data_IF_315785694640
#
_entry.id   IF_315785694640
#
_cell.length_a   1.000
_cell.length_b   1.000
_cell.length_c   1.000
_cell.angle_alpha   90.00
_cell.angle_beta   90.00
_cell.angle_gamma   90.00
#
_symmetry.space_group_name_H-M   'P 1'
#
loop_
_entity.id
_entity.type
_entity.pdbx_description
1 polymer ?
#
# COMPACT_ATOMS: atom_id res chain seq x y z
N UNK A 1 11.20 14.72 14.81
CA UNK A 1 10.39 14.83 13.68
C UNK A 1 9.79 13.78 13.65
N UNK A 2 8.58 14.27 12.64
CA UNK A 2 7.61 13.38 12.07
C UNK A 2 8.04 12.41 11.06
N UNK A 3 7.62 11.61 11.10
CA UNK A 3 7.56 10.73 10.01
C UNK A 3 6.03 10.06 9.33
N UNK A 4 5.76 10.19 8.21
CA UNK A 4 4.77 9.84 7.77
C UNK A 4 5.15 8.80 6.05
N UNK A 5 4.32 7.64 6.33
CA UNK A 5 4.11 6.92 5.15
C UNK A 5 2.99 6.73 4.23
N UNK A 6 3.09 6.85 2.95
CA UNK A 6 2.06 6.38 2.31
C UNK A 6 0.47 6.11 2.67
N UNK A 7 1.15 4.48 3.37
CA UNK A 7 -0.10 4.01 4.12
C UNK A 7 -0.90 4.91 5.30
N UNK A 8 0.08 5.32 5.89
CA UNK A 8 -0.70 6.32 6.97
C UNK A 8 -1.46 7.20 6.34
N UNK A 9 -1.15 8.23 5.47
CA UNK A 9 -1.79 9.00 4.69
C UNK A 9 -3.11 8.66 4.04
N UNK A 10 -3.43 7.29 3.66
CA UNK A 10 -4.43 6.62 2.84
C UNK A 10 -4.95 6.13 4.05
N UNK A 11 -4.48 5.43 5.22
CA UNK A 11 -5.59 5.19 6.57
C UNK A 11 -6.39 6.23 6.83
N UNK A 12 -5.63 7.62 6.77
CA UNK A 12 -6.04 8.98 7.09
C UNK A 12 -7.24 8.92 6.48
N UNK A 13 -6.93 9.22 5.36
CA UNK A 13 -8.43 9.75 4.51
C UNK A 13 -9.50 8.48 4.63
N UNK A 14 -9.02 7.20 4.43
CA UNK A 14 -10.09 6.45 4.51
C UNK A 14 -10.85 6.78 6.14
N UNK A 15 -10.42 7.30 7.07
CA UNK A 15 -11.00 7.21 8.26
C UNK A 15 -12.03 8.70 8.64
N UNK A 16 -11.35 9.48 7.58
CA UNK A 16 -12.03 11.16 7.23
C UNK A 16 -13.41 10.84 6.49
N UNK A 17 -13.41 9.73 5.62
CA UNK A 17 -14.63 9.18 4.91
C UNK A 17 -15.54 8.55 5.36
N UNK A 18 -15.01 7.87 6.76
CA UNK A 18 -15.59 7.13 7.53
C UNK A 18 -16.65 7.60 8.61
N UNK A 19 -17.94 7.85 8.77
CA UNK A 19 -18.78 8.56 9.85
C UNK A 19 -18.88 7.89 10.95
N UNK A 20 -18.55 6.19 10.54
CA UNK A 20 -18.57 5.53 12.00
C UNK A 20 -17.30 4.99 12.88
N UNK A 21 -16.17 5.51 11.85
CA UNK A 21 -14.67 5.50 13.03
C UNK A 21 -14.69 6.52 14.15
N UNK A 22 -14.24 6.45 15.01
CA UNK A 22 -13.80 7.19 16.12
C UNK A 22 -12.16 7.52 15.94
N UNK A 23 -12.19 8.66 16.83
CA UNK A 23 -10.74 9.22 16.62
C UNK A 23 -9.98 8.51 17.39
N UNK A 24 -9.84 7.22 18.54
CA UNK A 24 -9.61 6.32 19.53
C UNK A 24 -8.93 5.03 18.29
N UNK A 25 -9.98 4.91 16.78
CA UNK A 25 -9.60 4.30 16.12
C UNK A 25 -8.65 4.23 15.19
N UNK A 26 -8.34 6.02 14.88
CA UNK A 26 -7.34 6.34 14.25
C UNK A 26 -6.07 6.48 15.28
N UNK A 27 -5.97 6.73 16.30
CA UNK A 27 -4.92 6.58 17.16
C UNK A 27 -4.32 5.32 17.31
N UNK A 28 -5.22 4.07 17.50
CA UNK A 28 -4.97 3.07 17.88
C UNK A 28 -3.81 2.69 16.37
N UNK A 29 -4.24 2.30 15.28
CA UNK A 29 -4.03 2.37 13.97
C UNK A 29 -2.64 2.95 14.03
N UNK A 30 -2.00 4.40 14.72
CA UNK A 30 -1.21 5.04 14.68
C UNK A 30 0.21 4.51 15.20
N UNK A 31 -0.50 3.96 16.00
CA UNK A 31 0.00 3.68 17.48
C UNK A 31 0.24 2.16 17.53
N UNK A 32 -0.15 1.30 16.11
CA UNK A 32 0.01 -0.10 16.13
C UNK A 32 -0.88 -0.99 17.23
N UNK A 33 -1.97 -0.18 17.71
CA UNK A 33 -2.29 -1.56 18.77
C UNK A 33 -3.42 -2.12 17.87
N UNK A 34 -3.67 -2.55 17.14
CA UNK A 34 -4.51 -3.18 16.10
C UNK A 34 -3.85 -4.59 15.68
N UNK A 35 -4.35 -5.28 16.22
CA UNK A 35 -3.54 -6.92 15.58
C UNK A 35 -3.80 -7.15 14.02
N UNK A 36 -2.86 -7.74 12.67
CA UNK A 36 -3.59 -8.03 11.64
C UNK A 36 -4.26 -8.85 11.77
N UNK A 37 -5.11 -8.96 10.89
CA UNK A 37 -6.25 -9.69 10.47
C UNK A 37 -5.24 -10.88 9.33
N UNK A 38 -6.10 -12.36 9.57
CA UNK A 38 -5.57 -13.11 8.69
C UNK A 38 -5.63 -12.42 6.88
N UNK A 39 -6.43 -11.77 6.92
CA UNK A 39 -6.42 -11.67 5.32
C UNK A 39 -4.93 -10.19 4.79
N UNK A 40 -4.74 -9.54 6.06
CA UNK A 40 -3.65 -8.57 5.99
C UNK A 40 -2.57 -9.45 5.92
N UNK A 41 -2.64 -10.78 6.81
CA UNK A 41 -1.07 -11.43 7.00
C UNK A 41 -1.34 -12.52 5.38
N UNK A 42 -2.70 -12.70 4.62
CA UNK A 42 -1.91 -13.64 4.17
C UNK A 42 -1.38 -12.76 2.78
N UNK A 43 -2.38 -11.32 2.65
CA UNK A 43 -1.50 -10.38 1.45
C UNK A 43 -0.09 -10.09 1.88
N UNK A 44 0.51 -10.02 3.05
CA UNK A 44 2.35 -9.96 3.61
C UNK A 44 2.44 -10.98 3.36
N UNK A 45 2.21 -12.23 2.95
CA UNK A 45 2.72 -13.78 2.67
C UNK A 45 2.68 -13.76 1.01
N UNK A 46 1.93 -13.02 1.07
CA UNK A 46 1.90 -13.10 -1.08
C UNK A 46 2.64 -12.21 -1.66
N UNK A 47 2.87 -11.11 -0.81
CA UNK A 47 3.64 -10.14 -1.35
C UNK A 47 5.18 -10.58 -1.20
N UNK A 48 5.59 -11.09 -0.11
CA UNK A 48 6.83 -12.36 -0.31
C UNK A 48 7.02 -13.09 -0.78
N UNK A 49 5.90 -13.93 -2.09
CA UNK A 49 6.28 -14.78 -3.27
C UNK A 49 6.44 -13.79 -4.41
N UNK A 50 6.14 -12.81 -4.16
CA UNK A 50 6.20 -11.87 -5.65
C UNK A 50 7.44 -11.43 -5.99
N UNK A 51 8.09 -10.70 -4.46
CA UNK A 51 9.19 -10.32 -3.90
C UNK A 51 10.18 -11.38 -4.06
N UNK A 52 9.99 -12.63 -4.29
CA UNK A 52 11.56 -13.70 -4.31
C UNK A 52 11.11 -14.20 -5.73
N UNK A 53 9.82 -13.98 -6.26
CA UNK A 53 10.35 -14.76 -7.57
C UNK A 53 10.94 -14.00 -8.63
N UNK A 54 11.35 -14.94 -9.50
CA UNK A 54 12.45 -14.91 -10.57
C UNK A 54 11.93 -14.34 -11.98
N UNK A 55 12.67 -14.04 -12.45
CA UNK A 55 12.35 -14.19 -14.30
C UNK A 55 12.26 -15.88 -14.92
N UNK A 56 10.96 -15.74 -15.28
CA UNK A 56 10.59 -17.00 -16.11
C UNK A 56 10.40 -17.97 -14.95
N UNK A 57 9.77 -18.00 -13.78
CA UNK A 57 9.33 -18.76 -12.07
C UNK A 57 8.11 -19.06 -13.11
N UNK A 58 7.52 -20.07 -12.77
CA UNK A 58 6.78 -20.78 -12.97
C UNK A 58 5.44 -21.10 -11.66
N UNK A 59 4.82 -20.03 -11.26
CA UNK A 59 4.04 -20.14 -10.00
C UNK A 59 2.24 -20.90 -10.17
N UNK A 60 2.74 -22.16 -9.73
CA UNK A 60 1.48 -22.84 -9.98
C UNK A 60 0.89 -23.18 -8.44
N UNK A 61 1.54 -23.47 -7.42
CA UNK A 61 1.37 -23.58 -6.08
C UNK A 61 2.47 -23.15 -5.31
N UNK A 62 1.90 -22.21 -4.26
CA UNK A 62 3.18 -21.57 -3.54
C UNK A 62 2.57 -21.86 -2.26
N UNK A 63 4.19 -21.80 -0.94
CA UNK A 63 3.27 -21.68 0.37
C UNK A 63 4.20 -20.35 1.04
N UNK A 64 3.87 -19.64 1.50
CA UNK A 64 4.81 -18.58 2.12
C UNK A 64 3.89 -18.42 3.47
N UNK A 65 5.03 -18.20 4.48
CA UNK A 65 4.37 -18.07 5.97
C UNK A 65 3.09 -18.44 6.76
N UNK A 66 2.92 -20.05 6.01
CA UNK A 66 2.07 -20.68 6.84
C UNK A 66 0.32 -20.57 5.68
N UNK A 67 0.52 -19.56 4.66
CA UNK A 67 -0.11 -19.47 4.05
C UNK A 67 -0.18 -20.29 2.23
N UNK A 68 -1.17 -20.77 2.22
CA UNK A 68 -0.92 -21.78 0.49
C UNK A 68 -1.62 -20.92 -0.71
N UNK A 69 -0.95 -20.37 -1.45
CA UNK A 69 -1.84 -20.01 -2.87
C UNK A 69 -2.03 -20.87 -3.81
N UNK A 70 -2.80 -20.84 -4.63
CA UNK A 70 -2.68 -21.48 -5.99
C UNK A 70 -3.23 -20.73 -7.03
N UNK A 71 -2.05 -20.68 -8.21
CA UNK A 71 -2.44 -19.42 -9.00
C UNK A 71 -2.74 -20.68 -10.30
N UNK A 72 -2.27 -21.89 -9.98
CA UNK A 72 -2.68 -23.20 -11.58
C UNK A 72 -3.65 -22.81 -12.45
N UNK A 73 -5.07 -21.85 -12.01
CA UNK A 73 -6.18 -21.50 -12.48
C UNK A 73 -5.53 -20.06 -13.15
N UNK A 74 -4.58 -19.50 -12.64
CA UNK A 74 -3.81 -18.18 -13.87
C UNK A 74 -3.39 -18.80 -15.04
N UNK A 75 -3.92 -18.36 -16.16
CA UNK A 75 -3.15 -18.24 -17.59
C UNK A 75 -2.38 -17.16 -17.94
N UNK A 76 -1.57 -16.03 -17.41
CA UNK A 76 -1.22 -14.98 -17.92
C UNK A 76 -0.09 -14.62 -17.18
N UNK A 77 0.97 -13.77 -17.94
CA UNK A 77 2.65 -12.94 -17.39
C UNK A 77 2.28 -12.41 -16.48
N UNK A 78 3.01 -12.22 -14.96
CA UNK A 78 2.50 -10.94 -14.60
C UNK A 78 4.51 -10.34 -14.29
N UNK A 79 4.42 -8.99 -14.85
CA UNK A 79 5.48 -8.50 -15.08
C UNK A 79 5.84 -7.72 -13.77
N UNK A 80 6.80 -8.05 -12.83
CA UNK A 80 7.82 -8.02 -11.93
C UNK A 80 8.88 -7.50 -12.46
N UNK A 81 9.20 -6.13 -11.88
CA UNK A 81 10.52 -5.35 -11.94
C UNK A 81 11.72 -5.82 -11.61
N UNK A 82 12.63 -5.71 -11.47
CA UNK A 82 14.06 -6.99 -10.45
C UNK A 82 14.07 -5.61 -9.32
N UNK A 83 14.08 -4.20 -9.18
CA UNK A 83 13.82 -3.60 -8.51
C UNK A 83 12.53 -3.92 -7.23
N UNK A 84 12.79 -4.64 -6.16
CA UNK A 84 11.74 -4.92 -5.47
C UNK A 84 11.46 -4.23 -3.78
N UNK A 85 10.63 -4.12 -3.38
CA UNK A 85 10.70 -3.74 -1.85
C UNK A 85 11.60 -1.95 -1.70
N UNK A 86 11.59 -0.95 -2.78
CA UNK A 86 12.58 -0.14 -2.69
C UNK A 86 12.02 0.80 -1.78
N UNK A 87 12.86 1.07 -0.97
CA UNK A 87 12.76 2.20 0.15
C UNK A 87 13.23 4.14 -0.24
N UNK A 88 12.01 4.53 -0.27
CA UNK A 88 12.51 6.05 -0.27
C UNK A 88 12.38 6.76 1.37
N UNK A 89 13.20 7.68 1.63
CA UNK A 89 12.96 8.79 2.87
C UNK A 89 12.99 9.96 1.75
N UNK A 90 12.31 10.88 2.20
CA UNK A 90 12.13 12.40 1.20
C UNK A 90 12.01 13.02 2.45
N UNK A 91 13.21 14.36 2.55
CA UNK A 91 13.01 14.83 3.63
C UNK A 91 12.42 16.35 3.29
N UNK A 92 11.38 16.88 4.05
CA UNK A 92 10.82 18.16 3.47
C UNK A 92 10.16 19.23 4.56
N UNK A 93 9.11 20.25 4.24
CA UNK A 93 8.66 21.15 5.49
C UNK A 93 7.50 21.22 5.07
N UNK A 94 6.22 21.42 5.98
CA UNK A 94 4.60 21.08 5.52
C UNK A 94 4.37 22.36 6.55
N UNK A 95 3.85 23.29 6.23
CA UNK A 95 3.64 24.40 6.91
C UNK A 95 4.46 25.07 8.18
N UNK A 96 5.86 24.69 7.84
CA UNK A 96 7.18 25.30 8.66
C UNK A 96 7.20 23.63 9.59
N UNK A 97 6.75 22.75 9.70
CA UNK A 97 7.16 21.28 10.40
C UNK A 97 7.66 20.24 9.68
N UNK A 98 9.08 20.03 10.23
CA UNK A 98 9.80 19.23 9.45
C UNK A 98 9.38 17.79 8.91
N UNK A 99 9.15 17.48 8.45
CA UNK A 99 8.63 15.82 7.86
C UNK A 99 9.53 14.72 7.10
N UNK A 100 9.40 13.70 7.58
CA UNK A 100 9.94 12.84 6.34
C UNK A 100 8.90 11.97 5.85
N UNK A 101 8.71 11.72 4.49
CA UNK A 101 8.10 11.64 3.70
C UNK A 101 8.72 10.21 3.41
N UNK A 102 8.21 8.71 3.94
CA UNK A 102 8.76 7.51 3.65
C UNK A 102 7.93 6.93 2.92
N UNK A 103 8.49 6.29 1.83
CA UNK A 103 7.69 5.20 1.07
C UNK A 103 8.47 4.05 1.04
N UNK A 104 7.86 2.63 0.63
CA UNK A 104 7.94 1.82 0.49
C UNK A 104 7.95 0.85 -0.50
N UNK A 105 7.93 0.85 -2.07
CA UNK A 105 7.12 0.17 -3.16
C UNK A 105 7.22 -1.32 -3.33
N UNK A 106 6.38 -2.23 -3.72
CA UNK A 106 6.32 -3.21 -4.00
C UNK A 106 7.64 -3.37 -5.05
N UNK A 107 7.16 -2.64 -6.17
CA UNK A 107 8.10 -2.53 -7.23
C UNK A 107 8.27 -1.49 -7.77
N UNK A 108 9.91 -1.35 -8.43
CA UNK A 108 9.86 -0.02 -9.31
C UNK A 108 10.67 -0.21 -10.80
N UNK A 109 10.20 0.86 -11.70
CA UNK A 109 11.37 0.57 -12.63
C UNK A 109 11.36 1.91 -13.62
N UNK A 110 11.94 2.28 -14.48
CA UNK A 110 11.88 3.50 -14.55
C UNK A 110 10.59 4.32 -14.98
N UNK A 111 10.39 5.36 -14.62
CA UNK A 111 9.13 5.97 -14.16
C UNK A 111 8.27 5.17 -14.23
N UNK A 112 7.90 4.20 -13.16
CA UNK A 112 6.57 3.19 -13.19
C UNK A 112 6.53 2.52 -11.70
N UNK A 113 5.95 2.53 -10.79
CA UNK A 113 5.60 1.71 -9.52
C UNK A 113 4.59 0.74 -9.74
N UNK A 114 5.05 -0.10 -8.58
CA UNK A 114 3.80 -1.28 -8.78
C UNK A 114 3.72 -1.67 -7.33
N UNK A 115 2.25 -1.61 -7.36
CA UNK A 115 1.86 -2.31 -5.58
C UNK A 115 0.89 -2.85 -5.87
N UNK A 116 1.17 -4.25 -5.23
CA UNK A 116 0.73 -5.69 -5.15
C UNK A 116 -0.56 -5.81 -4.28
N UNK A 117 -1.68 -6.54 -4.99
CA UNK A 117 -3.03 -6.30 -3.28
C UNK A 117 -3.48 -7.70 -3.67
N UNK A 118 -3.49 -8.70 -2.59
CA UNK A 118 -4.03 -9.79 -3.06
C UNK A 118 -5.28 -8.88 -2.57
N UNK A 119 -6.49 -9.69 -2.69
CA UNK A 119 -7.91 -8.98 -2.41
C UNK A 119 -9.26 -10.18 -2.78
N UNK A 120 -10.20 -9.74 -1.94
CA UNK A 120 -11.61 -10.82 -2.51
C UNK A 120 -11.95 -10.26 -3.78
N UNK A 121 -12.41 -8.99 -3.62
CA UNK A 121 -12.45 -8.35 -5.14
C UNK A 121 -11.84 -7.24 -6.18
N UNK A 122 -11.56 -7.66 -7.25
CA UNK A 122 -10.76 -6.84 -8.13
C UNK A 122 -11.53 -5.61 -8.62
N UNK A 123 -11.97 -4.66 -7.74
CA UNK A 123 -12.54 -3.43 -8.12
C UNK A 123 -11.78 -2.08 -8.13
N UNK A 124 -11.72 -1.85 -9.36
CA UNK A 124 -10.39 -0.50 -9.74
C UNK A 124 -10.99 0.84 -9.07
N UNK A 125 -11.97 1.08 -9.14
CA UNK A 125 -13.05 2.26 -9.19
C UNK A 125 -12.62 2.52 -7.33
N UNK A 126 -12.08 1.22 -6.53
CA UNK A 126 -12.14 1.57 -5.11
C UNK A 126 -10.65 2.57 -4.93
N UNK A 127 -9.79 2.54 -6.02
CA UNK A 127 -8.54 2.81 -6.06
C UNK A 127 -8.22 3.89 -6.49
N UNK A 128 -9.48 4.91 -7.16
CA UNK A 128 -9.30 6.13 -7.77
C UNK A 128 -8.73 6.79 -6.78
N UNK A 129 -9.48 7.09 -5.92
CA UNK A 129 -9.19 8.25 -4.81
C UNK A 129 -8.14 7.73 -3.25
N UNK A 130 -7.46 7.07 -3.89
CA UNK A 130 -6.40 6.32 -2.83
C UNK A 130 -5.56 7.83 -3.18
N UNK A 131 -5.13 7.68 -1.39
CA UNK A 131 -3.74 8.78 -1.01
C UNK A 131 -2.59 8.04 -1.89
N UNK A 132 -2.38 6.31 -1.70
CA UNK A 132 -1.24 5.77 -1.34
C UNK A 132 -0.39 6.10 -2.71
N UNK A 133 -1.37 5.87 -3.76
CA UNK A 133 -0.50 6.20 -5.85
C UNK A 133 -0.02 7.34 -5.27
N UNK A 134 -0.98 8.74 -5.26
CA UNK A 134 -0.24 10.11 -5.34
C UNK A 134 0.85 10.65 -4.55
N UNK A 135 0.87 9.65 -3.39
CA UNK A 135 2.36 9.99 -2.34
C UNK A 135 3.48 9.12 -3.25
N UNK A 136 2.83 7.84 -3.42
CA UNK A 136 4.41 7.35 -4.05
C UNK A 136 4.90 7.78 -5.61
N UNK A 137 3.57 8.64 -5.86
CA UNK A 137 4.14 9.36 -7.68
C UNK A 137 4.60 10.49 -7.08
N UNK A 138 4.23 11.32 -6.25
CA UNK A 138 4.93 12.67 -5.82
C UNK A 138 5.96 12.51 -5.29
N UNK A 139 6.15 11.64 -4.27
CA UNK A 139 7.74 11.52 -3.28
C UNK A 139 8.86 10.86 -4.77
N UNK A 140 8.32 9.72 -5.40
CA UNK A 140 9.62 9.15 -5.95
C UNK A 140 9.66 10.06 -7.27
N UNK A 141 9.17 10.67 -7.85
CA UNK A 141 9.55 11.47 -9.16
C UNK A 141 8.88 10.70 -10.13
N UNK A 142 7.91 9.95 -10.10
CA UNK A 142 7.09 8.54 -11.14
C UNK A 142 5.82 9.21 -11.64
N UNK A 143 5.81 9.06 -13.45
CA UNK A 143 4.38 9.33 -13.76
C UNK A 143 3.34 8.62 -13.74
N UNK A 144 4.04 7.08 -13.35
CA UNK A 144 2.67 6.12 -13.41
C UNK A 144 2.76 5.05 -12.49
N UNK A 145 1.84 4.87 -12.05
CA UNK A 145 1.66 4.13 -10.82
C UNK A 145 0.46 2.80 -11.17
N UNK A 146 0.56 1.45 -11.34
CA UNK A 146 0.24 0.04 -11.63
C UNK A 146 -0.08 -0.74 -10.07
N UNK A 147 -1.37 -0.36 -9.44
CA UNK A 147 -1.62 -1.42 -9.03
C UNK A 147 -2.13 -3.20 -9.84
N UNK A 148 -1.78 -3.78 -9.09
CA UNK A 148 -1.53 -5.63 -9.50
C UNK A 148 -2.53 -6.42 -8.82
N UNK A 149 -3.68 -6.21 -8.82
CA UNK A 149 -4.70 -6.80 -8.20
C UNK A 149 -4.99 -8.09 -8.39
N UNK A 150 -4.77 -9.17 -7.57
CA UNK A 150 -5.06 -10.34 -6.79
C UNK A 150 -5.74 -10.43 -6.84
N UNK A 151 -6.96 -11.15 -7.24
CA UNK A 151 -8.37 -12.09 -6.70
C UNK A 151 -8.10 -12.75 -6.11
N UNK A 152 -8.44 -13.25 -4.76
CA UNK A 152 -8.46 -14.53 -4.57
C UNK A 152 -10.16 -14.87 -3.69
N UNK A 153 -9.80 -16.15 -2.94
CA UNK A 153 -10.92 -16.67 -2.24
C UNK A 153 -10.42 -17.77 -1.74
N UNK A 154 -11.08 -17.70 -0.42
CA UNK A 154 -10.34 -19.40 0.14
C UNK A 154 -11.53 -20.20 0.56
N UNK A 155 -11.75 -21.59 -0.09
CA UNK A 155 -12.99 -22.41 0.35
C UNK A 155 -13.34 -22.62 1.42
N UNK A 156 -14.60 -22.70 2.18
CA UNK A 156 -14.57 -23.11 3.79
C UNK A 156 -13.65 -24.17 4.01
N UNK A 157 -13.54 -25.16 3.27
CA UNK A 157 -13.31 -26.50 3.38
C UNK A 157 -11.29 -26.99 2.94
N UNK A 158 -10.91 -25.81 2.91
CA UNK A 158 -9.51 -25.92 2.32
C UNK A 158 -8.64 -24.80 2.83
N UNK A 159 -7.00 -25.25 3.71
CA UNK A 159 -6.64 -24.34 3.75
C UNK A 159 -5.64 -23.58 2.97
N UNK A 160 -6.15 -23.17 1.77
CA UNK A 160 -5.85 -22.44 0.31
C UNK A 160 -6.13 -21.34 -0.02
N UNK A 161 -5.70 -20.56 -0.72
CA UNK A 161 -6.60 -19.15 -1.05
C UNK A 161 -5.99 -19.31 -2.68
N UNK A 162 -6.76 -18.97 -3.73
CA UNK A 162 -7.24 -19.61 -5.06
C UNK A 162 -7.28 -18.59 -5.68
N UNK A 163 -6.55 -18.41 -6.18
CA UNK A 163 -6.03 -17.25 -6.99
C UNK A 163 -6.74 -17.19 -8.39
N UNK A 164 -8.10 -16.26 -8.47
CA UNK A 164 -9.30 -16.34 -9.66
C UNK A 164 -8.81 -15.42 -10.91
N UNK A 165 -8.19 -14.07 -10.36
CA UNK A 165 -8.36 -13.24 -11.62
C UNK A 165 -6.82 -12.41 -11.63
N UNK A 166 -5.97 -12.01 -12.31
CA UNK A 166 -5.02 -10.70 -12.07
C UNK A 166 -5.53 -9.85 -12.92
N UNK A 167 -5.83 -8.34 -12.29
CA UNK A 167 -6.62 -7.18 -13.36
C UNK A 167 -4.65 -6.24 -12.74
N UNK A 168 -4.25 -5.99 -13.69
CA UNK A 168 -3.11 -4.74 -13.60
C UNK A 168 -4.41 -3.47 -13.44
N UNK A 169 -4.06 -2.57 -12.63
CA UNK A 169 -4.75 -0.71 -12.96
C UNK A 169 -3.75 0.31 -12.45
N UNK A 170 -3.55 0.73 -13.38
CA UNK A 170 -2.69 2.29 -13.65
C UNK A 170 -3.34 3.13 -13.39
N UNK A 171 -3.22 4.23 -12.78
CA UNK A 171 -2.96 5.43 -12.35
C UNK A 171 -1.66 6.58 -13.23
N UNK A 172 -2.15 7.77 -13.53
CA UNK A 172 -0.74 8.45 -13.49
C UNK A 172 -0.94 9.90 -13.22
N UNK A 173 0.24 10.63 -12.99
CA UNK A 173 0.47 11.63 -12.02
C UNK A 173 -0.36 12.80 -13.24
N UNK A 174 -0.89 14.01 -12.40
CA UNK A 174 -1.21 14.64 -12.65
C UNK A 174 -0.85 16.19 -12.11
N UNK A 175 -1.43 17.31 -12.61
CA UNK A 175 -0.15 18.75 -12.37
C UNK A 175 -0.42 18.90 -11.09
N UNK A 176 -2.03 18.84 -10.63
CA UNK A 176 -2.00 19.27 -8.71
C UNK A 176 -1.95 17.94 -8.27
N UNK A 177 -1.13 17.25 -8.01
CA UNK A 177 -0.88 15.83 -7.39
C UNK A 177 0.04 16.28 -5.97
N UNK A 178 1.07 17.28 -6.03
CA UNK A 178 2.07 17.55 -5.21
C UNK A 178 1.09 18.59 -4.00
N UNK A 179 -0.05 19.48 -4.86
CA UNK A 179 -0.51 20.33 -3.85
C UNK A 179 -1.69 19.29 -3.51
N UNK A 180 -2.81 18.03 -3.63
CA UNK A 180 -3.52 17.37 -2.73
C UNK A 180 -2.38 16.46 -1.41
N UNK A 181 -1.45 15.75 -2.32
CA UNK A 181 -0.45 15.28 -0.99
C UNK A 181 0.13 16.43 0.02
N UNK A 182 0.19 17.55 -0.46
CA UNK A 182 0.56 18.86 0.53
C UNK A 182 -0.39 19.33 1.44
N UNK A 183 -1.78 19.00 0.95
CA UNK A 183 -3.29 19.08 1.90
C UNK A 183 -3.21 18.08 3.13
N UNK A 184 -3.18 17.04 2.61
CA UNK A 184 -3.62 15.68 3.08
C UNK A 184 -2.37 15.91 4.31
N UNK A 185 -1.11 15.75 4.17
CA UNK A 185 -0.01 15.77 5.47
C UNK A 185 -0.32 17.07 5.50
N UNK A 186 -0.53 18.01 5.56
CA UNK A 186 -1.08 19.01 6.49
C UNK A 186 -1.93 18.63 7.55
N UNK A 187 -2.62 18.21 6.85
CA UNK A 187 -4.65 17.59 8.02
C UNK A 187 -4.02 16.92 8.82
N UNK A 188 -3.19 15.84 8.22
CA UNK A 188 -2.52 15.01 8.95
C UNK A 188 -1.51 15.15 9.92
N UNK A 189 -0.84 15.95 10.12
CA UNK A 189 -0.05 16.47 10.87
C UNK A 189 -0.53 17.47 12.00
N UNK A 190 -1.55 18.29 11.68
CA UNK A 190 -2.89 18.91 12.40
C UNK A 190 -3.29 17.62 13.84
N UNK A 191 -4.20 16.48 12.79
CA UNK A 191 -4.52 15.46 13.74
C UNK A 191 -3.35 14.99 14.67
N UNK A 192 -1.92 14.45 14.29
CA UNK A 192 -0.84 14.08 15.16
C UNK A 192 -0.59 15.07 15.96
N UNK A 193 -0.21 16.17 16.17
CA UNK A 193 0.11 17.14 16.93
C UNK A 193 -1.11 17.10 18.37
N UNK A 194 -2.80 17.30 17.41
CA UNK A 194 -3.84 17.10 18.49
C UNK A 194 -3.92 15.98 19.26
N UNK A 195 -3.63 14.80 18.85
CA UNK A 195 -4.63 13.94 19.70
C UNK A 195 -3.07 12.51 19.93
N UNK A 196 -2.26 12.47 18.72
CA UNK A 196 -1.45 11.93 19.18
C UNK A 196 0.26 11.75 19.63
N UNK A 197 0.70 12.77 20.17
CA UNK A 197 1.95 13.71 20.04
C UNK A 197 3.17 12.48 20.41
N UNK A 198 2.95 11.35 21.28
CA UNK A 198 3.55 10.61 21.19
C UNK A 198 4.43 10.15 19.79
N UNK A 199 3.61 10.53 18.76
CA UNK A 199 3.82 9.73 17.50
C UNK A 199 5.07 10.68 16.67
N UNK A 200 5.03 11.92 17.51
CA UNK A 200 6.42 13.05 17.38
C UNK A 200 7.81 12.19 17.78
N UNK A 201 8.40 12.10 17.09
CA UNK A 201 9.67 11.36 17.72
C UNK A 201 10.56 13.04 17.89
N UNK A 202 11.13 12.75 19.54
CA UNK A 202 11.37 13.57 20.13
C UNK A 202 13.42 13.60 19.56
N UNK A 203 14.31 14.26 18.60
CA UNK A 203 15.12 14.01 18.53
C UNK A 203 16.39 13.97 19.69
#
# INVERSE_FOLDING_TARGET
MIRISATQLESYRRWLLNDESTIDNMIDFLLKRTPPTEAMLAGSAFHKVLETAKYNDELAIVEQDGFKFDLSGLDCEIALPEAKEFKLEKQTTINGEPVTFVGVVDAIKINEIFDHKLTSRADAESYIDSMQWRCYLDWFDCDKFTYNLFQCYKPANQDVYLIKSFLPVSFYRYDNMGADVHEMASSFIDFVKNHVPEFIKKD
#
